data_IF_122607815655
#
_entry.id   IF_122607815655
#
_cell.length_a   1.000
_cell.length_b   1.000
_cell.length_c   1.000
_cell.angle_alpha   90.00
_cell.angle_beta   90.00
_cell.angle_gamma   90.00
#
_symmetry.space_group_name_H-M   'P 1'
#
loop_
_entity.id
_entity.type
_entity.pdbx_description
1 polymer ?
#
# COMPACT_ATOMS: atom_id res chain seq x y z
N UNK A 1 -14.98 15.65 -24.78
CA UNK A 1 -16.13 15.61 -25.85
C UNK A 1 -16.77 16.54 -26.61
N UNK A 2 -17.71 17.26 -25.99
CA UNK A 2 -18.19 18.35 -26.64
C UNK A 2 -17.43 19.72 -27.68
N UNK A 3 -16.19 19.74 -26.96
CA UNK A 3 -15.67 20.66 -27.84
C UNK A 3 -14.54 19.80 -28.94
N UNK A 4 -14.50 18.60 -29.31
CA UNK A 4 -13.75 17.73 -29.96
C UNK A 4 -15.04 18.01 -31.00
N UNK A 5 -16.22 17.87 -30.83
CA UNK A 5 -17.25 17.13 -31.95
C UNK A 5 -17.61 18.24 -32.59
N UNK A 6 -17.86 19.61 -31.83
CA UNK A 6 -17.94 21.23 -32.41
C UNK A 6 -16.44 21.62 -33.01
N UNK A 7 -14.94 20.81 -33.21
CA UNK A 7 -14.09 21.20 -33.87
C UNK A 7 -13.13 22.55 -33.11
N UNK A 8 -13.86 22.68 -31.73
CA UNK A 8 -13.26 23.93 -30.82
C UNK A 8 -12.39 23.35 -30.35
N UNK A 9 -11.53 22.04 -30.17
CA UNK A 9 -11.39 21.91 -29.00
C UNK A 9 -9.63 22.27 -28.83
N UNK A 10 -8.81 22.39 -30.80
CA UNK A 10 -7.72 23.04 -30.46
C UNK A 10 -7.59 24.66 -30.40
N UNK A 11 -8.66 25.49 -30.35
CA UNK A 11 -8.50 26.65 -30.01
C UNK A 11 -9.27 27.32 -28.73
N UNK A 12 -9.23 26.10 -28.18
CA UNK A 12 -9.55 26.97 -26.39
C UNK A 12 -8.80 26.00 -25.64
N UNK A 13 -8.17 26.54 -24.47
CA UNK A 13 -7.62 25.92 -23.11
C UNK A 13 -8.71 25.52 -21.91
N UNK A 14 -8.81 24.14 -21.59
CA UNK A 14 -9.07 24.22 -20.17
C UNK A 14 -8.52 24.42 -19.12
N UNK A 15 -9.28 24.77 -18.08
CA UNK A 15 -8.89 25.72 -16.88
C UNK A 15 -9.70 24.99 -16.34
N UNK A 16 -9.32 24.33 -15.02
CA UNK A 16 -10.10 23.81 -13.92
C UNK A 16 -10.08 24.39 -12.61
N UNK A 17 -10.93 24.78 -11.89
CA UNK A 17 -10.71 25.58 -10.65
C UNK A 17 -11.58 24.85 -10.24
N UNK A 18 -11.29 24.00 -8.66
CA UNK A 18 -11.44 22.89 -7.75
C UNK A 18 -11.18 23.09 -6.47
N UNK A 19 -12.14 22.62 -5.44
CA UNK A 19 -11.82 22.32 -4.26
C UNK A 19 -11.00 20.81 -4.44
N UNK A 20 -11.74 19.63 -5.08
CA UNK A 20 -11.08 18.57 -5.07
C UNK A 20 -10.05 18.21 -5.26
N UNK A 21 -8.88 18.87 -6.02
CA UNK A 21 -7.58 18.55 -6.44
C UNK A 21 -6.37 18.85 -5.19
N UNK A 22 -5.77 18.16 -4.81
CA UNK A 22 -5.06 17.80 -3.62
C UNK A 22 -3.60 17.86 -3.62
N UNK A 23 -3.26 15.82 -4.34
CA UNK A 23 -2.54 15.36 -4.43
C UNK A 23 -1.86 15.63 -6.16
N UNK A 24 -0.82 14.82 -6.21
CA UNK A 24 -0.04 14.92 -7.91
C UNK A 24 -1.23 13.59 -8.65
N UNK A 25 -1.97 12.81 -7.82
CA UNK A 25 -3.05 11.88 -8.61
C UNK A 25 -4.13 12.57 -9.53
N UNK A 26 -4.32 13.30 -8.47
CA UNK A 26 -5.81 14.15 -8.60
C UNK A 26 -5.18 15.45 -10.09
N UNK A 27 -4.13 15.57 -10.25
CA UNK A 27 -3.33 16.66 -11.11
C UNK A 27 -3.15 15.49 -12.37
N UNK A 28 -2.64 14.51 -12.33
CA UNK A 28 -2.06 13.77 -13.56
C UNK A 28 -3.57 13.23 -14.16
N UNK A 29 -4.62 13.03 -13.64
CA UNK A 29 -5.82 12.59 -13.83
C UNK A 29 -6.49 13.75 -14.89
N UNK A 30 -6.92 15.00 -14.02
CA UNK A 30 -7.01 16.17 -14.64
C UNK A 30 -6.11 16.47 -15.94
N UNK A 31 -4.88 16.90 -16.16
CA UNK A 31 -4.13 16.39 -17.09
C UNK A 31 -4.18 15.70 -18.36
N UNK A 32 -4.51 14.19 -17.69
CA UNK A 32 -4.52 13.32 -18.94
C UNK A 32 -5.80 13.14 -19.32
N UNK A 33 -7.04 14.16 -19.33
CA UNK A 33 -8.48 14.32 -19.47
C UNK A 33 -8.11 15.73 -19.82
N UNK A 34 -7.05 16.48 -19.70
CA UNK A 34 -7.29 17.56 -20.74
C UNK A 34 -7.17 19.11 -20.71
N UNK A 35 -6.94 18.99 -19.35
CA UNK A 35 -6.78 20.08 -19.00
C UNK A 35 -5.71 20.73 -18.82
N UNK A 36 -5.69 22.18 -19.31
CA UNK A 36 -4.15 23.06 -19.08
C UNK A 36 -4.04 23.40 -18.22
N UNK A 37 -4.55 24.12 -17.08
CA UNK A 37 -4.44 24.15 -16.46
C UNK A 37 -5.04 23.82 -15.20
N UNK A 38 -4.65 24.09 -13.90
CA UNK A 38 -5.43 23.80 -12.70
C UNK A 38 -5.28 24.39 -11.40
N UNK A 39 -6.26 25.05 -10.64
CA UNK A 39 -6.13 26.06 -9.63
C UNK A 39 -6.89 25.40 -8.71
N UNK A 40 -6.24 24.94 -7.87
CA UNK A 40 -6.56 23.89 -6.60
C UNK A 40 -7.02 24.96 -5.18
N UNK A 41 -8.15 25.70 -5.50
CA UNK A 41 -8.68 27.17 -4.53
C UNK A 41 -8.13 26.09 -3.15
N UNK A 42 -9.31 25.45 -2.69
CA UNK A 42 -9.09 25.30 -1.30
C UNK A 42 -7.97 24.14 -1.24
N UNK A 43 -7.10 24.01 -1.71
CA UNK A 43 -5.33 23.00 -0.92
C UNK A 43 -5.15 24.59 -0.65
N UNK A 44 -4.99 25.63 -1.97
CA UNK A 44 -4.04 26.83 -1.62
C UNK A 44 -4.73 27.45 0.78
N UNK A 45 -6.07 27.68 -0.15
CA UNK A 45 -6.60 28.38 1.51
C UNK A 45 -6.92 27.48 2.87
N UNK A 46 -6.56 26.09 2.64
CA UNK A 46 -6.27 25.20 3.40
C UNK A 46 -5.10 25.57 4.26
N UNK A 47 -3.89 25.58 3.26
CA UNK A 47 -2.29 25.66 3.63
C UNK A 47 -2.53 27.42 4.30
N UNK A 48 -3.52 28.09 3.49
CA UNK A 48 -3.61 29.77 4.06
C UNK A 48 -3.47 29.78 5.73
N UNK A 49 -4.89 28.98 6.18
CA UNK A 49 -5.11 28.56 7.27
C UNK A 49 -4.50 27.55 8.45
N UNK A 50 -3.87 26.97 8.12
CA UNK A 50 -2.36 26.25 8.55
C UNK A 50 -1.24 27.10 8.65
N UNK A 51 -0.95 28.27 7.94
CA UNK A 51 0.27 29.33 8.44
C UNK A 51 -0.61 30.64 9.55
N UNK A 52 -1.73 30.94 8.84
CA UNK A 52 -2.16 31.71 10.25
C UNK A 52 -2.16 30.92 11.74
N UNK A 53 -2.45 29.62 11.60
CA UNK A 53 -3.01 29.20 13.19
C UNK A 53 -1.57 28.63 13.38
N UNK A 54 -0.12 29.01 12.63
CA UNK A 54 1.08 28.57 13.31
C UNK A 54 1.28 27.11 13.23
N UNK A 55 0.68 26.27 12.57
CA UNK A 55 0.52 25.16 13.03
C UNK A 55 1.72 24.68 11.28
N UNK A 56 1.89 25.67 10.43
CA UNK A 56 2.88 26.09 9.36
C UNK A 56 4.10 27.05 10.09
N UNK A 57 5.23 27.30 10.86
CA UNK A 57 5.95 28.14 10.86
C UNK A 57 7.17 28.54 9.42
N UNK A 58 6.12 28.88 8.83
CA UNK A 58 6.92 29.22 7.03
C UNK A 58 5.78 30.40 6.58
N UNK A 59 6.72 31.67 5.56
CA UNK A 59 5.44 32.47 5.03
C UNK A 59 4.96 31.98 3.85
N UNK A 60 3.68 32.32 4.32
CA UNK A 60 2.65 31.58 2.99
C UNK A 60 3.29 31.69 1.64
N UNK A 61 4.04 32.51 1.31
CA UNK A 61 4.38 32.29 -0.43
C UNK A 61 5.21 30.92 -0.58
N UNK A 62 6.17 30.75 1.00
CA UNK A 62 7.04 29.43 0.60
C UNK A 62 5.87 28.04 0.27
N UNK A 63 5.53 28.32 1.51
CA UNK A 63 4.58 27.11 1.77
C UNK A 63 3.77 26.56 0.32
N UNK A 64 2.80 27.59 -0.56
CA UNK A 64 2.71 27.74 -1.81
C UNK A 64 3.47 27.25 -2.61
N UNK A 65 4.60 27.75 -2.63
CA UNK A 65 5.90 27.37 -3.95
C UNK A 65 6.17 25.89 -3.19
N UNK A 66 6.51 25.58 -2.08
CA UNK A 66 6.42 23.92 -1.33
C UNK A 66 5.39 23.15 -1.91
N UNK A 67 4.72 23.39 -1.70
CA UNK A 67 3.12 22.74 -2.17
C UNK A 67 2.70 22.37 -3.91
N UNK A 68 3.45 23.38 -4.65
CA UNK A 68 3.61 23.24 -6.26
C UNK A 68 4.46 23.12 -6.66
N UNK A 69 5.87 22.84 -6.22
CA UNK A 69 7.30 22.33 -6.07
C UNK A 69 6.89 20.63 -6.04
N UNK A 70 6.23 20.16 -4.60
CA UNK A 70 5.83 18.52 -4.43
C UNK A 70 4.81 18.45 -5.06
N UNK A 71 3.53 19.03 -6.03
CA UNK A 71 3.03 18.48 -6.83
C UNK A 71 3.66 17.85 -8.26
N UNK A 72 4.36 19.01 -8.59
CA UNK A 72 5.34 19.21 -9.87
C UNK A 72 6.28 17.66 -9.73
N UNK A 73 7.13 17.73 -8.79
CA UNK A 73 8.17 15.87 -8.14
C UNK A 73 7.32 15.04 -8.50
N UNK A 74 5.59 15.20 -8.24
CA UNK A 74 5.00 13.75 -8.19
C UNK A 74 4.43 13.50 -9.76
N UNK A 75 4.01 14.79 -9.98
CA UNK A 75 3.93 14.34 -11.69
C UNK A 75 4.84 14.31 -12.81
N UNK A 76 6.24 14.61 -12.21
CA UNK A 76 7.49 14.09 -13.14
C UNK A 76 7.74 12.77 -12.78
N UNK A 77 7.06 12.14 -11.46
CA UNK A 77 7.49 11.05 -10.97
C UNK A 77 6.28 9.56 -12.12
N UNK A 78 5.37 10.70 -12.26
CA UNK A 78 4.07 9.80 -12.71
C UNK A 78 4.77 9.25 -14.13
N UNK A 79 4.98 10.46 -14.69
CA UNK A 79 5.26 10.72 -16.30
C UNK A 79 6.71 9.52 -16.77
N UNK A 80 7.55 9.76 -15.74
CA UNK A 80 8.90 8.86 -15.45
C UNK A 80 8.72 7.69 -15.68
N UNK A 81 7.65 6.60 -14.85
CA UNK A 81 7.68 5.25 -15.16
C UNK A 81 6.60 5.52 -16.73
N UNK A 82 6.13 6.56 -16.84
CA UNK A 82 5.47 6.27 -18.14
C UNK A 82 6.37 6.37 -19.32
N UNK A 83 7.44 6.46 -19.32
CA UNK A 83 8.22 6.80 -20.13
C UNK A 83 7.93 8.13 -20.70
N UNK A 84 6.94 8.96 -20.63
CA UNK A 84 6.70 9.99 -21.35
C UNK A 84 7.72 11.39 -20.59
N UNK A 85 8.13 11.73 -21.37
CA UNK A 85 9.25 12.95 -20.79
C UNK A 85 8.39 14.33 -21.15
N UNK A 86 7.96 14.73 -21.62
CA UNK A 86 6.31 16.00 -21.99
C UNK A 86 5.40 15.87 -21.37
N UNK A 87 5.21 17.40 -21.04
CA UNK A 87 3.51 17.14 -20.31
C UNK A 87 2.97 17.23 -21.58
N UNK A 88 3.01 17.42 -22.46
CA UNK A 88 2.77 17.91 -24.00
C UNK A 88 1.85 16.40 -24.65
N UNK A 89 2.97 15.31 -24.46
CA UNK A 89 2.50 13.99 -24.78
C UNK A 89 1.67 13.10 -23.27
N UNK A 90 1.78 13.64 -22.28
CA UNK A 90 0.97 13.15 -21.58
C UNK A 90 -0.72 13.73 -21.21
N UNK A 91 -0.74 15.09 -21.79
CA UNK A 91 -1.65 15.94 -21.23
C UNK A 91 -2.75 15.39 -22.70
N UNK A 92 -4.34 14.82 -22.51
CA UNK A 92 -5.49 14.41 -23.30
C UNK A 92 -4.98 12.85 -23.54
N UNK A 93 -3.99 12.03 -22.91
CA UNK A 93 -3.49 11.01 -23.08
C UNK A 93 -4.86 10.00 -22.60
N UNK A 94 -5.52 10.11 -21.62
CA UNK A 94 -6.66 9.24 -21.07
C UNK A 94 -5.89 7.53 -20.65
N UNK A 95 -4.39 8.32 -20.17
CA UNK A 95 -3.43 6.25 -19.75
C UNK A 95 -3.88 6.20 -18.31
N UNK A 96 -5.54 6.01 -18.17
CA UNK A 96 -6.26 5.86 -16.79
C UNK A 96 -6.96 4.39 -17.28
N UNK A 97 -7.49 3.61 -15.76
CA UNK A 97 -8.27 2.87 -16.19
C UNK A 97 -9.64 3.84 -14.90
N UNK A 98 -11.04 3.66 -15.24
CA UNK A 98 -11.89 4.02 -14.18
C UNK A 98 -12.44 2.19 -13.52
N UNK A 99 -11.98 2.23 -12.26
CA UNK A 99 -12.60 1.74 -11.34
C UNK A 99 -13.51 2.17 -10.31
N UNK A 100 -14.90 1.22 -10.02
CA UNK A 100 -16.03 1.65 -9.30
C UNK A 100 -16.63 2.52 -9.57
N UNK A 101 -17.07 3.07 -10.89
CA UNK A 101 -17.94 3.84 -11.60
C UNK A 101 -18.92 2.83 -12.20
N UNK A 102 -20.39 3.27 -11.58
CA UNK A 102 -21.40 2.90 -12.74
C UNK A 102 -21.31 3.23 -14.35
N UNK A 103 -21.28 2.33 -15.43
CA UNK A 103 -21.57 2.59 -16.41
C UNK A 103 -21.87 3.81 -17.32
N UNK A 104 -23.11 4.48 -16.83
CA UNK A 104 -23.66 5.75 -17.15
C UNK A 104 -22.49 6.68 -16.53
N UNK A 105 -21.89 6.22 -15.58
CA UNK A 105 -21.04 7.31 -15.37
C UNK A 105 -19.52 7.96 -16.21
N UNK A 106 -18.95 6.45 -16.23
CA UNK A 106 -17.58 6.27 -17.12
C UNK A 106 -17.74 6.44 -18.64
N UNK A 107 -19.22 5.71 -19.07
CA UNK A 107 -19.64 6.30 -21.01
C UNK A 107 -19.88 7.76 -20.56
N UNK A 108 -20.75 8.83 -19.80
CA UNK A 108 -20.85 10.12 -20.49
C UNK A 108 -19.54 10.98 -20.15
N UNK A 109 -18.71 10.62 -19.07
CA UNK A 109 -17.82 11.63 -17.96
C UNK A 109 -16.43 11.24 -18.63
N UNK A 110 -16.11 9.76 -19.07
CA UNK A 110 -14.87 9.08 -19.32
C UNK A 110 -14.81 8.42 -20.41
N UNK A 111 -15.91 9.17 -21.73
CA UNK A 111 -15.78 8.33 -22.63
C UNK A 111 -14.06 7.26 -23.46
N UNK A 112 -14.24 5.90 -23.70
CA UNK A 112 -13.01 5.52 -24.24
C UNK A 112 -11.87 5.47 -23.10
N UNK A 113 -12.31 5.51 -21.93
CA UNK A 113 -11.89 5.00 -20.81
C UNK A 113 -12.20 3.42 -20.37
N UNK A 114 -11.22 2.65 -20.22
CA UNK A 114 -11.67 0.97 -19.93
C UNK A 114 -11.95 1.19 -18.66
N UNK A 115 -13.01 0.58 -18.29
CA UNK A 115 -14.28 0.04 -17.28
C UNK A 115 -14.03 -1.27 -16.91
N UNK A 116 -13.44 -1.97 -15.61
CA UNK A 116 -14.08 -3.55 -16.02
C UNK A 116 -14.64 -3.59 -14.45
N UNK A 117 -14.54 -2.74 -13.18
CA UNK A 117 -15.09 -2.73 -11.78
C UNK A 117 -16.03 -1.63 -11.97
N UNK A 118 -17.54 -1.88 -12.00
CA UNK A 118 -19.08 -1.20 -11.95
C UNK A 118 -18.50 -0.67 -10.64
N UNK A 119 -19.73 0.12 -9.99
CA UNK A 119 -19.61 1.14 -8.43
C UNK A 119 -20.56 1.99 -8.83
N UNK A 120 -20.10 3.21 -8.44
CA UNK A 120 -20.99 4.48 -7.71
C UNK A 120 -21.27 5.16 -9.26
N UNK A 121 -23.36 5.06 -8.68
CA UNK A 121 -23.91 5.92 -9.87
C UNK A 121 -23.64 7.31 -9.63
N UNK A 122 -24.33 8.19 -10.46
CA UNK A 122 -24.74 9.92 -10.00
C UNK A 122 -25.44 9.82 -9.14
N UNK A 123 -26.79 8.90 -8.62
CA UNK A 123 -26.77 8.95 -7.49
C UNK A 123 -26.66 9.20 -6.03
N UNK A 124 -25.14 8.08 -6.26
CA UNK A 124 -24.18 7.41 -5.21
C UNK A 124 -23.66 9.09 -4.93
N UNK A 125 -23.28 9.36 -6.20
CA UNK A 125 -22.52 11.22 -5.78
C UNK A 125 -22.96 11.86 -5.48
N UNK A 126 -24.38 12.02 -6.28
CA UNK A 126 -25.16 13.38 -5.49
C UNK A 126 -25.41 12.71 -3.73
N UNK A 127 -25.81 11.72 -3.24
CA UNK A 127 -25.59 11.42 -1.90
C UNK A 127 -24.34 11.42 -0.88
N UNK A 128 -23.41 11.27 -1.33
CA UNK A 128 -22.14 11.80 -1.04
C UNK A 128 -21.88 13.07 -1.02
N UNK A 129 -22.21 13.82 -1.76
CA UNK A 129 -22.00 15.69 -1.72
C UNK A 129 -23.24 16.09 -0.89
N UNK A 130 -25.00 15.48 -0.59
CA UNK A 130 -25.57 15.56 0.25
C UNK A 130 -24.95 15.99 1.69
N UNK A 131 -24.52 14.40 2.04
CA UNK A 131 -23.86 13.97 3.28
C UNK A 131 -22.53 14.68 3.66
N UNK A 132 -22.09 15.19 2.29
CA UNK A 132 -20.45 16.41 2.95
C UNK A 132 -21.02 17.46 3.22
N UNK A 133 -22.47 18.43 2.70
CA UNK A 133 -22.70 19.23 2.98
C UNK A 133 -23.57 19.28 3.92
N UNK A 134 -24.03 18.55 4.55
CA UNK A 134 -24.75 18.42 5.86
C UNK A 134 -24.17 18.45 7.20
N UNK A 135 -22.89 17.66 6.77
CA UNK A 135 -21.30 18.01 7.67
C UNK A 135 -21.28 19.18 7.37
N UNK A 136 -20.75 19.90 6.60
CA UNK A 136 -19.87 21.01 6.30
C UNK A 136 -21.30 22.43 7.34
N UNK A 137 -22.11 22.41 6.93
CA UNK A 137 -23.08 23.27 7.67
C UNK A 137 -23.02 22.82 9.27
N UNK A 138 -22.75 22.02 10.25
CA UNK A 138 -22.84 21.65 11.19
C UNK A 138 -22.15 22.69 12.54
N UNK A 139 -22.14 23.47 12.93
CA UNK A 139 -21.61 24.61 13.80
C UNK A 139 -21.57 24.09 15.24
N UNK A 140 -19.72 24.18 15.48
CA UNK A 140 -19.17 23.80 16.48
C UNK A 140 -18.79 22.47 16.34
N UNK A 141 -18.48 21.87 15.01
CA UNK A 141 -17.49 20.41 14.93
C UNK A 141 -16.19 20.45 14.85
N UNK A 142 -15.28 19.83 15.84
CA UNK A 142 -13.77 19.81 15.49
C UNK A 142 -13.59 19.27 14.23
N UNK A 143 -12.83 19.28 13.49
CA UNK A 143 -12.46 18.59 11.91
C UNK A 143 -12.06 17.17 12.42
N UNK A 144 -13.08 16.78 11.92
CA UNK A 144 -13.10 15.32 11.67
C UNK A 144 -11.81 14.50 11.68
N UNK A 145 -10.77 13.85 12.28
CA UNK A 145 -9.71 13.12 11.91
C UNK A 145 -10.54 11.90 11.80
N UNK A 146 -10.84 11.21 9.99
CA UNK A 146 -11.36 10.39 9.73
C UNK A 146 -10.73 8.95 9.85
N UNK A 147 -9.52 8.98 10.89
CA UNK A 147 -8.60 7.82 10.95
C UNK A 147 -8.53 6.59 9.79
N UNK A 148 -8.44 7.37 8.54
CA UNK A 148 -8.09 6.54 6.94
C UNK A 148 -6.56 6.28 7.36
N UNK A 149 -5.23 6.76 7.88
CA UNK A 149 -4.18 5.92 7.90
C UNK A 149 -4.28 6.02 9.29
N UNK A 150 -4.49 6.30 10.31
CA UNK A 150 -4.04 5.63 11.63
C UNK A 150 -5.21 5.29 12.36
N UNK A 151 -5.46 4.64 13.28
CA UNK A 151 -6.87 4.36 14.03
C UNK A 151 -7.18 5.39 14.40
N UNK A 152 -8.44 5.90 14.56
CA UNK A 152 -9.36 6.71 15.90
C UNK A 152 -10.03 6.75 16.13
N UNK A 153 -10.61 6.16 17.43
CA UNK A 153 -11.96 5.43 18.05
C UNK A 153 -13.29 6.73 17.03
N UNK A 154 -14.17 5.57 16.71
CA UNK A 154 -15.38 6.38 15.93
C UNK A 154 -14.82 6.31 14.44
N UNK A 155 -13.63 6.15 14.25
CA UNK A 155 -13.21 6.69 12.67
C UNK A 155 -13.34 5.68 11.70
N UNK A 156 -12.91 5.54 11.14
CA UNK A 156 -12.81 4.70 9.75
C UNK A 156 -12.48 3.07 10.45
N UNK A 157 -13.14 1.77 9.79
CA UNK A 157 -12.83 0.95 10.87
C UNK A 157 -11.55 0.17 10.30
N UNK A 158 -10.54 -0.29 10.81
CA UNK A 158 -9.42 -0.86 10.54
C UNK A 158 -9.33 -2.30 11.37
N UNK A 159 -9.15 -3.39 10.01
CA UNK A 159 -9.03 -4.94 10.33
C UNK A 159 -8.00 -5.20 11.45
N UNK A 160 -6.98 -4.90 11.76
CA UNK A 160 -6.18 -4.71 12.61
C UNK A 160 -6.43 -3.48 13.99
N UNK A 161 -7.63 -3.71 14.49
CA UNK A 161 -7.88 -2.14 15.70
C UNK A 161 -7.66 -2.77 16.86
N UNK A 162 -7.37 -1.70 17.66
CA UNK A 162 -6.91 -2.36 19.16
C UNK A 162 -7.38 -3.16 19.59
N UNK A 163 -8.52 -4.08 19.53
CA UNK A 163 -9.01 -5.37 20.16
C UNK A 163 -8.61 -6.15 19.47
N UNK A 164 -8.63 -6.08 18.03
CA UNK A 164 -7.86 -7.33 17.78
C UNK A 164 -6.49 -7.69 17.97
N UNK A 165 -5.74 -6.81 18.08
CA UNK A 165 -4.27 -6.58 18.63
C UNK A 165 -4.34 -7.25 19.48
N UNK A 166 -5.26 -6.92 20.78
CA UNK A 166 -5.22 -6.96 22.25
C UNK A 166 -6.00 -8.55 22.68
N UNK A 167 -6.33 -8.56 21.59
CA UNK A 167 -7.07 -10.32 22.20
C UNK A 167 -6.43 -11.01 21.81
N UNK A 168 -5.69 -10.71 20.17
CA UNK A 168 -4.69 -11.64 19.65
C UNK A 168 -3.53 -12.36 20.62
N UNK A 169 -3.00 -11.15 21.32
CA UNK A 169 -2.26 -10.89 22.47
C UNK A 169 -2.35 -12.15 23.88
N UNK A 170 -3.58 -11.71 24.36
CA UNK A 170 -3.85 -12.66 25.43
C UNK A 170 -4.66 -13.61 24.85
N UNK A 171 -4.28 -14.33 23.84
CA UNK A 171 -4.83 -15.23 22.92
C UNK A 171 -3.29 -16.30 23.07
N UNK A 172 -2.50 -15.74 22.58
CA UNK A 172 -1.08 -16.24 22.75
C UNK A 172 -0.53 -16.25 24.35
N UNK A 173 -0.51 -15.15 25.10
CA UNK A 173 0.00 -15.12 26.15
C UNK A 173 -0.54 -16.36 26.88
N UNK A 174 -2.09 -16.49 27.20
CA UNK A 174 -2.85 -17.42 28.04
C UNK A 174 -2.76 -18.69 27.24
N UNK A 175 -2.52 -18.98 26.14
CA UNK A 175 -2.49 -20.43 25.59
C UNK A 175 -4.64 -20.56 25.50
N UNK A 176 -5.01 -20.33 26.37
CA UNK A 176 -6.79 -20.76 25.95
C UNK A 176 -7.27 -20.44 25.14
N UNK A 177 -8.03 -21.58 24.44
CA UNK A 177 -9.16 -21.51 23.49
C UNK A 177 -10.02 -20.76 23.60
N UNK A 178 -10.58 -20.59 24.63
CA UNK A 178 -11.20 -19.17 24.90
C UNK A 178 -11.41 -18.15 24.47
N UNK A 179 -9.86 -17.63 24.66
CA UNK A 179 -9.14 -16.38 24.77
C UNK A 179 -9.07 -16.50 22.99
N UNK A 180 -8.50 -17.24 22.08
CA UNK A 180 -8.79 -17.37 20.84
C UNK A 180 -10.27 -17.38 20.12
N UNK A 181 -10.77 -17.92 20.78
CA UNK A 181 -12.28 -17.60 20.27
C UNK A 181 -12.92 -16.14 20.40
N UNK A 182 -12.30 -15.70 21.26
CA UNK A 182 -12.68 -14.10 21.39
C UNK A 182 -12.27 -13.37 20.17
N UNK A 183 -10.41 -14.26 19.67
CA UNK A 183 -10.22 -13.20 18.58
C UNK A 183 -10.49 -14.00 17.52
N UNK A 184 -10.99 -14.57 17.15
CA UNK A 184 -11.34 -15.75 15.93
C UNK A 184 -12.56 -14.65 15.35
N UNK A 185 -13.94 -14.65 16.89
CA UNK A 185 -14.91 -13.97 16.37
C UNK A 185 -14.52 -12.34 16.03
N UNK A 186 -14.02 -11.49 16.73
CA UNK A 186 -13.30 -10.69 15.95
C UNK A 186 -13.03 -10.12 14.88
N UNK A 187 -12.45 -11.26 14.39
CA UNK A 187 -11.63 -11.39 12.56
C UNK A 187 -12.69 -11.52 12.05
N UNK A 188 -13.43 -13.05 12.31
CA UNK A 188 -14.69 -13.87 11.64
C UNK A 188 -15.50 -12.89 10.92
N UNK A 189 -16.60 -12.04 12.38
CA UNK A 189 -17.64 -11.95 12.45
C UNK A 189 -17.84 -10.47 12.38
N UNK A 190 -16.36 -9.45 11.80
CA UNK A 190 -16.77 -8.12 11.66
C UNK A 190 -17.48 -7.27 10.09
N UNK A 191 -16.86 -5.98 10.36
CA UNK A 191 -18.02 -5.37 9.15
C UNK A 191 -16.70 -5.70 8.08
N UNK A 192 -17.28 -5.74 6.88
CA UNK A 192 -16.09 -5.83 5.35
C UNK A 192 -15.16 -4.59 5.71
N UNK A 193 -13.72 -5.48 5.39
CA UNK A 193 -12.58 -4.61 5.85
C UNK A 193 -11.73 -5.12 4.43
N UNK A 194 -11.43 -6.30 4.67
CA UNK A 194 -10.79 -6.95 3.14
C UNK A 194 -11.60 -8.00 2.18
N UNK A 195 -11.10 -8.19 0.51
CA UNK A 195 -11.90 -9.07 0.10
C UNK A 195 -12.19 -10.26 0.60
N UNK A 196 -11.50 -10.72 1.32
CA UNK A 196 -11.86 -12.17 1.91
C UNK A 196 -13.06 -11.87 2.87
N UNK A 197 -13.59 -10.90 3.47
CA UNK A 197 -14.75 -10.53 4.48
C UNK A 197 -15.98 -11.14 3.61
N UNK A 198 -15.47 -11.15 2.18
CA UNK A 198 -16.68 -11.11 0.79
C UNK A 198 -16.63 -12.45 0.60
N UNK A 199 -15.75 -13.25 0.86
CA UNK A 199 -15.68 -14.67 0.30
C UNK A 199 -16.39 -15.95 1.67
N UNK A 200 -16.91 -16.74 1.26
CA UNK A 200 -17.56 -17.71 1.98
C UNK A 200 -17.00 -19.29 1.42
N UNK A 201 -16.61 -20.37 2.16
CA UNK A 201 -16.77 -21.21 1.70
C UNK A 201 -17.90 -22.12 1.12
N UNK A 202 -17.44 -22.71 -0.11
CA UNK A 202 -18.48 -23.22 -0.60
C UNK A 202 -18.30 -24.61 -0.34
N UNK A 203 -18.83 -25.97 0.40
CA UNK A 203 -18.49 -27.14 0.55
C UNK A 203 -19.11 -27.85 -0.55
N UNK A 204 -18.52 -28.99 -1.01
CA UNK A 204 -19.45 -30.16 -1.87
C UNK A 204 -20.59 -30.58 -1.34
N UNK A 205 -21.46 -31.07 -2.16
CA UNK A 205 -22.78 -31.46 -1.92
C UNK A 205 -22.65 -33.18 -1.00
N UNK A 206 -21.64 -33.48 -1.49
CA UNK A 206 -21.09 -35.23 -0.99
C UNK A 206 -20.34 -35.11 0.87
N UNK A 207 -20.50 -34.93 2.05
CA UNK A 207 -19.53 -35.10 2.84
C UNK A 207 -18.62 -36.36 2.99
N UNK A 208 -17.28 -36.02 3.15
CA UNK A 208 -16.34 -36.99 2.71
C UNK A 208 -16.19 -37.84 4.68
N UNK A 209 -15.56 -39.06 4.61
CA UNK A 209 -15.41 -39.18 5.85
C UNK A 209 -13.64 -38.36 6.75
N UNK A 210 -14.23 -38.27 7.52
CA UNK A 210 -13.10 -37.69 8.39
C UNK A 210 -11.56 -38.02 8.30
N UNK A 211 -11.52 -39.28 8.04
CA UNK A 211 -10.13 -40.00 8.02
C UNK A 211 -9.85 -39.40 6.52
N UNK A 212 -10.39 -39.39 5.64
CA UNK A 212 -10.00 -38.62 4.25
C UNK A 212 -9.77 -37.43 4.28
N UNK A 213 -9.70 -36.54 5.38
CA UNK A 213 -9.33 -35.35 5.45
C UNK A 213 -8.23 -35.23 5.23
N UNK A 214 -7.48 -34.20 5.10
CA UNK A 214 -6.17 -33.66 4.79
C UNK A 214 -5.43 -33.67 6.50
N UNK A 215 -5.01 -34.16 6.69
CA UNK A 215 -4.53 -33.52 8.39
C UNK A 215 -3.84 -32.21 8.08
N UNK A 216 -3.95 -31.48 9.58
CA UNK A 216 -3.55 -30.08 9.69
C UNK A 216 -1.78 -30.05 9.49
N UNK A 217 -1.64 -31.12 10.03
CA UNK A 217 -0.21 -31.30 9.97
C UNK A 217 0.43 -31.32 8.36
N UNK A 218 -0.03 -31.67 7.49
CA UNK A 218 0.32 -31.62 6.05
C UNK A 218 0.33 -30.55 5.51
N UNK A 219 -0.85 -30.28 6.16
CA UNK A 219 -1.30 -28.45 5.54
C UNK A 219 0.11 -28.08 5.68
N UNK A 220 0.76 -27.52 7.09
CA UNK A 220 1.63 -26.85 7.14
C UNK A 220 2.39 -26.59 6.47
N UNK A 221 2.98 -27.47 5.32
CA UNK A 221 4.16 -27.94 4.87
C UNK A 221 3.74 -26.96 3.47
N UNK A 222 2.48 -26.47 3.09
CA UNK A 222 2.18 -25.53 2.39
C UNK A 222 2.23 -23.83 2.24
N UNK A 223 2.45 -23.58 4.05
CA UNK A 223 2.52 -22.44 4.50
C UNK A 223 4.06 -21.82 4.38
N UNK A 224 4.08 -20.28 4.04
CA UNK A 224 5.59 -19.48 4.13
C UNK A 224 5.02 -18.34 4.81
N UNK A 225 6.12 -17.82 5.29
CA UNK A 225 6.13 -16.08 5.68
C UNK A 225 6.13 -15.44 4.31
N UNK A 226 5.42 -14.16 4.42
CA UNK A 226 6.49 -13.01 3.33
C UNK A 226 8.12 -13.05 3.30
N UNK A 227 8.72 -12.56 2.46
CA UNK A 227 9.69 -12.50 2.32
C UNK A 227 10.19 -11.64 2.97
N UNK A 228 10.66 -11.19 4.09
CA UNK A 228 11.50 -10.52 4.68
C UNK A 228 12.45 -10.39 5.17
N UNK A 229 13.10 -9.33 4.81
CA UNK A 229 15.01 -8.92 4.75
C UNK A 229 15.56 -8.01 5.94
N UNK A 230 16.41 -9.01 6.49
CA UNK A 230 17.12 -8.69 7.28
C UNK A 230 17.36 -7.24 7.38
N UNK A 231 16.79 -6.52 8.38
CA UNK A 231 17.02 -4.75 8.32
C UNK A 231 15.28 -4.02 8.14
N UNK A 232 14.48 -4.95 7.47
CA UNK A 232 13.16 -4.83 7.72
C UNK A 232 12.51 -5.20 8.83
N UNK A 233 13.79 -5.98 9.37
CA UNK A 233 12.95 -6.76 11.10
C UNK A 233 14.14 -6.59 11.26
N UNK A 234 13.76 -6.70 12.69
CA UNK A 234 15.22 -6.84 13.86
C UNK A 234 15.73 -8.77 13.90
N UNK A 235 16.98 -8.69 14.42
CA UNK A 235 17.35 -10.16 13.93
C UNK A 235 15.92 -11.24 14.93
N UNK A 236 16.00 -10.55 16.03
CA UNK A 236 15.31 -11.51 16.73
C UNK A 236 13.98 -11.76 16.17
N UNK A 237 13.28 -10.85 15.61
CA UNK A 237 12.26 -10.61 15.11
C UNK A 237 12.46 -11.76 13.78
N UNK A 238 13.06 -11.87 12.78
CA UNK A 238 13.58 -12.52 11.94
C UNK A 238 13.59 -13.99 12.14
N UNK A 239 14.71 -14.24 13.06
CA UNK A 239 14.93 -15.45 13.84
C UNK A 239 13.72 -16.29 14.00
N UNK A 240 12.47 -15.27 15.40
CA UNK A 240 11.48 -16.00 15.90
C UNK A 240 10.13 -16.38 14.75
N UNK A 241 10.63 -16.06 13.53
CA UNK A 241 9.73 -16.00 12.25
C UNK A 241 10.25 -17.25 11.64
N UNK A 242 11.34 -17.73 11.76
CA UNK A 242 12.21 -18.79 11.28
C UNK A 242 11.85 -20.04 12.26
N UNK A 243 12.04 -19.87 13.28
CA UNK A 243 11.87 -21.07 14.83
C UNK A 243 10.26 -21.22 14.49
N UNK A 244 9.73 -20.37 14.61
CA UNK A 244 7.74 -20.81 14.58
C UNK A 244 7.68 -21.48 13.24
N UNK A 245 8.18 -20.87 11.99
CA UNK A 245 7.52 -22.04 10.96
C UNK A 245 8.28 -23.22 10.69
N UNK A 246 9.44 -23.49 11.40
CA UNK A 246 9.80 -24.67 11.23
C UNK A 246 9.38 -25.69 12.70
N UNK A 247 8.92 -25.09 13.59
CA UNK A 247 8.88 -25.57 14.79
C UNK A 247 6.92 -26.52 14.05
N UNK A 248 6.31 -25.88 13.12
CA UNK A 248 5.47 -26.78 12.61
C UNK A 248 5.29 -27.33 11.49
N UNK A 249 6.94 -27.24 10.86
CA UNK A 249 6.86 -27.85 9.62
C UNK A 249 6.86 -26.96 8.58
N UNK A 250 6.39 -25.53 8.52
CA UNK A 250 6.32 -24.77 7.69
C UNK A 250 7.44 -24.12 6.91
N UNK A 251 7.45 -22.95 6.46
CA UNK A 251 8.82 -22.19 5.66
C UNK A 251 9.04 -20.78 6.17
N UNK A 252 9.73 -20.63 6.76
CA UNK A 252 10.13 -19.40 6.65
C UNK A 252 10.50 -18.98 5.76
N UNK A 253 11.25 -17.70 4.67
CA UNK A 253 11.30 -17.01 3.72
C UNK A 253 12.23 -15.65 4.07
N UNK A 254 13.72 -15.55 3.88
CA UNK A 254 14.42 -14.68 4.59
C UNK A 254 14.94 -13.42 3.66
N UNK A 255 14.02 -13.11 2.45
CA UNK A 255 14.01 -12.03 2.13
C UNK A 255 15.38 -12.19 1.47
N UNK A 256 16.12 -11.19 0.24
CA UNK A 256 17.21 -11.09 0.02
C UNK A 256 18.44 -10.33 0.67
N UNK A 257 18.31 -10.00 2.08
CA UNK A 257 19.19 -9.40 2.99
C UNK A 257 20.48 -10.33 3.19
N UNK A 258 20.41 -11.83 2.95
CA UNK A 258 21.80 -12.11 3.62
C UNK A 258 20.64 -12.86 5.03
N UNK A 259 21.46 -14.13 5.18
CA UNK A 259 21.33 -14.67 6.48
C UNK A 259 22.60 -14.92 7.17
N UNK A 260 22.66 -14.80 8.89
CA UNK A 260 23.82 -15.21 9.60
C UNK A 260 24.21 -16.83 9.63
N UNK A 261 25.25 -17.08 9.53
CA UNK A 261 25.76 -18.34 9.05
C UNK A 261 25.40 -19.08 10.88
N UNK A 262 25.74 -18.35 11.38
CA UNK A 262 25.23 -19.26 12.37
C UNK A 262 24.04 -19.22 12.77
N UNK A 263 23.21 -19.27 12.21
CA UNK A 263 21.79 -20.07 12.21
C UNK A 263 21.84 -20.96 11.03
N UNK A 264 23.12 -21.40 10.22
CA UNK A 264 22.39 -22.65 9.80
C UNK A 264 22.79 -24.00 10.32
N UNK A 265 22.26 -24.84 9.90
CA UNK A 265 22.06 -25.96 10.93
C UNK A 265 21.12 -25.82 12.19
N UNK A 266 20.42 -24.90 12.46
CA UNK A 266 19.36 -24.28 13.45
C UNK A 266 18.24 -24.70 13.41
N UNK A 267 17.37 -24.48 14.31
CA UNK A 267 15.59 -24.20 14.05
C UNK A 267 15.77 -23.00 13.69
N UNK A 268 16.15 -21.82 13.37
CA UNK A 268 16.57 -20.42 13.27
C UNK A 268 16.70 -20.50 11.88
N UNK A 269 17.23 -21.60 11.10
CA UNK A 269 17.56 -20.75 9.68
C UNK A 269 16.06 -21.12 8.91
N UNK A 270 16.02 -19.62 8.25
CA UNK A 270 15.35 -20.04 6.89
C UNK A 270 15.22 -20.84 5.92
N UNK A 271 14.00 -21.54 5.80
CA UNK A 271 14.17 -22.70 4.23
C UNK A 271 14.21 -21.92 3.05
N UNK A 272 13.35 -20.72 3.30
CA UNK A 272 13.18 -20.05 1.90
C UNK A 272 14.33 -18.96 1.96
N UNK A 273 14.86 -18.89 0.30
CA UNK A 273 15.86 -17.81 0.58
C UNK A 273 15.82 -17.08 -0.84
N UNK A 274 15.79 -15.69 -0.60
CA UNK A 274 15.55 -14.71 -2.18
C UNK A 274 16.62 -14.33 -3.15
N UNK A 275 16.85 -14.70 -3.94
CA UNK A 275 18.26 -14.24 -4.83
C UNK A 275 17.76 -12.96 -6.18
N UNK A 276 19.01 -12.64 -5.73
CA UNK A 276 18.70 -11.71 -6.87
C UNK A 276 19.62 -11.04 -7.91
N UNK A 277 20.37 -10.31 -8.92
CA UNK A 277 21.53 -10.27 -9.05
C UNK A 277 21.69 -8.72 -8.46
N UNK A 278 23.33 -8.66 -7.73
CA UNK A 278 23.68 -7.27 -7.54
C UNK A 278 23.34 -7.17 -5.81
N UNK A 279 23.04 -8.29 -5.34
CA UNK A 279 21.93 -7.85 -3.55
C UNK A 279 23.38 -8.45 -3.12
N UNK A 280 23.46 -7.37 -2.13
CA UNK A 280 24.38 -7.82 -0.92
C UNK A 280 23.98 -9.03 0.05
N UNK A 281 24.60 -9.74 0.51
CA UNK A 281 24.59 -10.69 1.22
C UNK A 281 24.10 -11.77 0.97
N UNK A 282 23.65 -11.89 -0.70
CA UNK A 282 23.54 -13.71 -1.23
C UNK A 282 25.07 -14.50 -1.33
N UNK A 283 25.68 -15.11 -0.88
CA UNK A 283 26.38 -15.54 -1.04
C UNK A 283 26.52 -17.19 -1.10
N UNK A 284 27.14 -17.81 -1.61
CA UNK A 284 27.24 -19.55 -2.39
C UNK A 284 26.75 -20.02 -0.50
N UNK A 285 27.36 -19.94 0.45
CA UNK A 285 27.26 -20.42 1.25
C UNK A 285 25.75 -20.24 1.92
N UNK A 286 25.02 -19.29 1.77
CA UNK A 286 23.87 -18.65 2.11
C UNK A 286 22.95 -19.48 1.37
N UNK A 287 23.09 -19.62 -0.42
CA UNK A 287 22.11 -19.93 -0.75
C UNK A 287 22.05 -22.21 -1.57
N UNK A 288 23.23 -22.59 -0.76
CA UNK A 288 22.98 -23.90 -0.37
C UNK A 288 22.28 -24.38 1.00
N UNK A 289 22.28 -22.88 2.12
CA UNK A 289 21.40 -23.69 3.00
C UNK A 289 19.91 -23.21 2.42
N UNK A 290 19.65 -23.01 1.30
CA UNK A 290 18.15 -23.01 1.17
C UNK A 290 17.49 -24.40 0.87
N UNK A 291 16.40 -24.77 1.40
CA UNK A 291 15.54 -26.07 0.97
C UNK A 291 14.78 -25.39 -0.52
N UNK A 292 14.61 -23.68 -0.82
CA UNK A 292 13.75 -23.73 -1.48
C UNK A 292 14.74 -22.00 -2.35
N UNK A 293 15.07 -22.00 -3.17
CA UNK A 293 15.59 -20.68 -3.79
C UNK A 293 14.30 -19.98 -4.19
N UNK A 294 14.53 -18.63 -3.99
CA UNK A 294 13.15 -17.78 -4.69
C UNK A 294 13.93 -16.77 -5.60
N UNK A 295 13.75 -16.79 -6.99
CA UNK A 295 14.47 -15.50 -7.87
C UNK A 295 12.98 -13.98 -7.90
N UNK A 296 13.77 -13.04 -7.40
CA UNK A 296 13.64 -12.19 -7.50
C UNK A 296 13.95 -11.36 -8.38
N UNK A 297 13.20 -10.93 -9.02
CA UNK A 297 12.76 -10.32 -10.50
C UNK A 297 12.91 -8.97 -10.29
N UNK A 298 12.62 -7.86 -9.90
CA UNK A 298 12.28 -6.64 -9.79
C UNK A 298 11.11 -6.24 -8.24
N UNK A 299 11.62 -5.13 -7.72
CA UNK A 299 10.57 -4.28 -6.52
C UNK A 299 9.72 -3.47 -7.71
N UNK A 300 8.35 -3.74 -7.53
CA UNK A 300 7.45 -2.78 -8.68
C UNK A 300 7.37 -1.54 -8.01
N UNK A 301 7.48 -1.32 -6.33
CA UNK A 301 7.64 0.30 -6.31
C UNK A 301 8.31 0.80 -5.96
N UNK A 302 9.50 1.05 -6.53
CA UNK A 302 10.93 1.72 -7.23
C UNK A 302 11.53 0.85 -8.58
N UNK A 303 11.04 1.13 -9.18
CA UNK A 303 11.29 1.04 -11.39
C UNK A 303 12.68 1.52 -11.23
N UNK A 304 13.74 0.70 -11.45
CA UNK A 304 15.17 1.28 -11.99
C UNK A 304 15.68 1.66 -10.51
N UNK A 305 14.85 2.78 -9.45
CA UNK A 305 15.61 2.37 -8.45
C UNK A 305 16.23 1.48 -7.49
N UNK A 306 15.58 -0.06 -7.71
CA UNK A 306 16.08 -1.08 -6.72
C UNK A 306 15.73 -0.69 -5.10
N UNK A 307 16.11 -1.89 -4.46
CA UNK A 307 15.82 -1.90 -3.17
C UNK A 307 16.29 -0.70 -2.38
N UNK A 308 15.65 0.17 -1.06
CA UNK A 308 17.10 1.07 -0.86
C UNK A 308 17.29 0.37 1.33
N UNK A 309 18.22 0.45 1.42
CA UNK A 309 18.27 -0.07 3.03
C UNK A 309 18.95 1.84 3.48
N UNK A 310 18.02 2.29 4.33
CA UNK A 310 18.99 3.92 4.90
C UNK A 310 20.02 3.17 5.45
N UNK A 311 20.96 4.05 5.38
CA UNK A 311 22.15 4.29 6.93
C UNK A 311 21.72 3.94 7.99
N UNK A 312 21.14 4.15 8.83
CA UNK A 312 20.43 4.82 9.96
C UNK A 312 20.05 2.87 10.51
N UNK A 313 19.63 2.84 9.74
CA UNK A 313 19.09 0.83 10.10
C UNK A 313 20.12 -0.10 9.44
N UNK A 314 21.58 0.44 9.21
CA UNK A 314 22.92 -0.40 9.04
C UNK A 314 23.52 -0.24 9.87
N UNK A 315 22.81 -1.09 10.74
CA UNK A 315 23.80 -1.50 12.15
C UNK A 315 25.20 -2.14 11.47
N UNK A 316 26.38 -2.34 12.31
CA UNK A 316 27.46 -3.16 12.33
C UNK A 316 26.93 -4.70 12.50
N UNK A 317 25.83 -5.65 13.18
CA UNK A 317 25.61 -6.71 12.46
C UNK A 317 24.94 -6.88 11.14
N UNK A 318 23.83 -5.35 10.64
CA UNK A 318 23.24 -6.03 9.27
C UNK A 318 25.04 -5.42 8.13
N UNK A 319 25.50 -4.55 8.21
CA UNK A 319 26.79 -4.30 7.74
C UNK A 319 27.38 -5.16 7.40
N UNK A 320 27.60 -6.50 8.23
CA UNK A 320 28.92 -7.67 8.04
C UNK A 320 27.49 -8.53 7.26
N UNK A 321 26.43 -8.70 7.50
CA UNK A 321 26.02 -10.23 6.86
C UNK A 321 25.53 -9.36 5.81
N UNK A 322 25.72 -8.58 5.12
CA UNK A 322 25.57 -7.29 3.98
C UNK A 322 26.50 -6.96 3.12
N UNK A 323 27.95 -7.33 4.03
CA UNK A 323 29.26 -7.28 3.08
C UNK A 323 29.77 -5.45 3.27
N UNK A 324 28.97 -4.71 4.09
CA UNK A 324 29.06 -3.08 3.41
C UNK A 324 29.52 -2.66 4.88
N UNK A 325 29.57 -1.16 4.80
CA UNK A 325 30.16 -0.61 5.94
C UNK A 325 28.73 0.24 6.92
N UNK A 326 28.58 -0.26 8.49
CA UNK A 326 28.40 0.93 8.84
C UNK A 326 27.30 2.20 9.06
N UNK A 327 26.39 2.52 8.70
CA UNK A 327 25.40 3.63 8.81
C UNK A 327 25.26 4.30 7.18
N UNK A 328 26.29 3.70 5.99
CA UNK A 328 25.66 3.24 4.97
C UNK A 328 24.78 3.05 4.28
N UNK A 329 23.85 4.36 3.48
CA UNK A 329 22.66 3.64 2.74
C UNK A 329 23.17 2.34 1.91
N UNK A 330 22.54 1.27 1.77
CA UNK A 330 22.38 0.63 0.54
C UNK A 330 21.49 0.56 -0.32
N UNK A 331 22.11 0.91 -1.76
CA UNK A 331 21.20 0.80 -2.86
C UNK A 331 21.62 -0.48 -3.71
N UNK A 332 20.27 -1.51 -3.70
CA UNK A 332 20.41 -2.31 -4.85
C UNK A 332 19.59 -2.29 -6.24
N UNK A 333 20.45 -2.97 -7.38
CA UNK A 333 19.46 -2.60 -8.59
C UNK A 333 18.09 -3.15 -8.58
#
# INVERSE_FOLDING_TARGET
TRLVDKSLRCDANIIVETASARDPHHFAVLLGFGATAIYPYLAYETLAKLVDSKAIDKPYRAVMLNYRNGINKGLYKIMSKMGISTIASYRCSKLFEAVGLHRDVSDLCFQGVVSRIGGASFDDFQQDLLNLSKRAWLARKPLAQGGLLKYVHGGEYHAYNPDVVRTLQQAVQSGEYSDYQQYAKLVNERPTATLRDLLALNPGEDAISIDEVEPAKELFKRFDTAAMSIGALSPEAHESLAEAMNSIGGFSNSGEGGEDPARYGTNKVSRIKQVASGRFGVTPAYLVNADVIQIKVAQGAKPGEGGQLPGDKVTPYIAKLRYSEPGVTLISP
#
